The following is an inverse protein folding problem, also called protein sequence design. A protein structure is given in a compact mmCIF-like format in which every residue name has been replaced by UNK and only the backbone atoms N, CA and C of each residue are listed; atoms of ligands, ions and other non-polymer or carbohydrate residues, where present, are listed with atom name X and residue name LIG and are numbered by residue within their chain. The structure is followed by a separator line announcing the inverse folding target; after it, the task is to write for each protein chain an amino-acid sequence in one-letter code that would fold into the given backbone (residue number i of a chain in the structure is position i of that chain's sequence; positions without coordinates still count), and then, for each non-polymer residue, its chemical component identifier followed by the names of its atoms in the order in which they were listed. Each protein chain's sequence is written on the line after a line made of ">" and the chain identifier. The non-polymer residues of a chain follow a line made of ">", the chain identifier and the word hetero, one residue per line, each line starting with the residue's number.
data_IF_970960619923
#
_entry.id   IF_970960619923
#
_cell.length_a   1.000
_cell.length_b   1.000
_cell.length_c   1.000
_cell.angle_alpha   90.00
_cell.angle_beta   90.00
_cell.angle_gamma   90.00
#
_symmetry.space_group_name_H-M   'P 1'
#
loop_
_entity.id
_entity.type
_entity.pdbx_description
1 polymer ?
#
# COMPACT_ATOMS: atom_id res chain seq x y z
N UNK A 1 -53.38 -15.31 -20.60
CA UNK A 1 -52.37 -14.13 -19.95
C UNK A 1 -51.65 -14.62 -18.39
N UNK A 2 -51.24 -15.74 -18.31
CA UNK A 2 -50.62 -16.53 -17.64
C UNK A 2 -49.16 -16.27 -17.54
N UNK A 3 -48.86 -17.00 -19.01
CA UNK A 3 -47.35 -16.94 -19.87
C UNK A 3 -47.45 -15.69 -20.37
N UNK A 4 -47.80 -14.54 -20.68
CA UNK A 4 -47.41 -12.91 -20.91
C UNK A 4 -46.56 -12.90 -19.86
N UNK A 5 -47.22 -12.95 -18.52
CA UNK A 5 -46.88 -12.30 -17.14
C UNK A 5 -45.55 -12.72 -17.03
N UNK A 6 -45.26 -13.96 -17.33
CA UNK A 6 -43.92 -14.37 -16.99
C UNK A 6 -42.95 -14.39 -17.52
N UNK A 7 -43.17 -14.22 -18.92
CA UNK A 7 -41.64 -13.41 -19.78
C UNK A 7 -41.41 -11.83 -19.40
N UNK A 8 -42.81 -11.11 -19.26
CA UNK A 8 -42.43 -9.49 -18.84
C UNK A 8 -41.54 -10.10 -17.39
N UNK A 9 -42.02 -10.78 -16.83
CA UNK A 9 -40.85 -10.59 -15.09
C UNK A 9 -39.83 -11.11 -15.50
N UNK A 10 -39.56 -12.47 -16.38
CA UNK A 10 -37.88 -12.91 -16.81
C UNK A 10 -37.25 -11.73 -17.31
N UNK A 11 -37.95 -11.04 -18.32
CA UNK A 11 -37.16 -9.60 -19.27
C UNK A 11 -37.12 -8.35 -17.98
N UNK A 12 -37.91 -8.50 -17.46
CA UNK A 12 -37.24 -7.35 -16.13
C UNK A 12 -36.68 -7.55 -15.64
N UNK A 13 -36.22 -8.92 -15.08
CA UNK A 13 -35.40 -9.30 -14.06
C UNK A 13 -34.04 -9.75 -14.83
N UNK A 14 -33.61 -9.85 -16.34
CA UNK A 14 -32.68 -9.78 -17.18
C UNK A 14 -32.12 -8.40 -17.11
N UNK A 15 -33.07 -7.63 -17.41
CA UNK A 15 -32.66 -5.63 -17.22
C UNK A 15 -31.75 -5.43 -16.37
N UNK A 16 -32.36 -5.91 -15.20
CA UNK A 16 -31.60 -5.47 -14.01
C UNK A 16 -30.11 -6.40 -13.74
N UNK A 17 -30.19 -7.22 -14.48
CA UNK A 17 -28.69 -7.72 -14.20
C UNK A 17 -27.75 -7.52 -14.69
N UNK A 18 -27.82 -6.41 -15.89
CA UNK A 18 -27.03 -6.15 -17.14
C UNK A 18 -26.92 -4.79 -16.51
N UNK A 19 -27.56 -3.92 -15.52
CA UNK A 19 -26.76 -2.86 -15.39
C UNK A 19 -25.95 -2.89 -13.96
N UNK A 20 -25.77 -3.86 -13.80
CA UNK A 20 -25.08 -4.05 -12.36
C UNK A 20 -23.53 -4.00 -12.31
N UNK A 21 -23.01 -4.19 -14.28
CA UNK A 21 -21.77 -4.08 -14.63
C UNK A 21 -20.96 -3.09 -14.87
N UNK A 22 -21.53 -1.70 -14.99
CA UNK A 22 -20.91 -0.52 -15.32
C UNK A 22 -21.38 0.83 -15.03
N UNK A 23 -21.60 0.67 -13.56
CA UNK A 23 -21.30 1.98 -12.74
C UNK A 23 -19.85 1.88 -12.05
N UNK A 24 -18.64 2.54 -12.72
CA UNK A 24 -17.18 2.85 -12.47
C UNK A 24 -18.20 4.20 -11.44
N UNK A 25 -18.14 4.25 -10.32
CA UNK A 25 -18.33 4.99 -9.19
C UNK A 25 -17.14 5.83 -9.36
N UNK A 26 -16.62 7.09 -9.76
CA UNK A 26 -15.51 7.80 -9.85
C UNK A 26 -15.97 8.08 -8.23
N UNK A 27 -15.86 7.82 -7.43
CA UNK A 27 -15.83 8.03 -6.01
C UNK A 27 -14.61 9.10 -5.98
N UNK A 28 -14.88 10.51 -5.10
CA UNK A 28 -14.14 11.39 -4.98
C UNK A 28 -12.75 10.55 -4.44
N UNK A 29 -11.79 10.85 -4.45
CA UNK A 29 -10.94 9.88 -3.32
C UNK A 29 -10.91 10.92 -2.16
N UNK A 30 -11.34 9.71 -1.05
CA UNK A 30 -11.54 10.10 0.37
C UNK A 30 -9.69 11.01 0.62
N UNK A 31 -10.46 11.85 1.70
CA UNK A 31 -8.84 12.23 2.18
C UNK A 31 -8.07 11.15 2.78
N UNK A 32 -7.55 10.86 2.04
CA UNK A 32 -6.30 9.94 2.47
C UNK A 32 -6.13 9.49 3.84
N UNK A 33 -6.31 8.88 4.84
CA UNK A 33 -5.71 9.02 5.96
C UNK A 33 -4.45 8.73 5.63
N UNK A 34 -3.62 8.82 7.35
CA UNK A 34 -2.69 9.43 7.44
C UNK A 34 -1.19 8.43 7.14
N UNK A 35 -1.79 7.18 7.30
CA UNK A 35 -0.48 5.45 6.37
C UNK A 35 -1.34 5.36 5.42
N UNK A 36 -1.95 6.18 4.35
CA UNK A 36 -2.62 5.57 3.18
C UNK A 36 -1.65 5.36 2.11
N UNK A 37 -1.14 4.36 0.85
CA UNK A 37 -0.37 4.54 -0.06
C UNK A 37 -0.89 5.70 -1.00
N UNK A 38 -0.39 6.91 -0.93
CA UNK A 38 -0.71 8.20 -2.14
C UNK A 38 0.44 7.60 -2.99
N UNK A 39 -0.16 7.52 -4.39
CA UNK A 39 0.64 7.92 -5.46
C UNK A 39 2.12 8.77 -5.55
N UNK A 40 1.87 9.88 -4.63
CA UNK A 40 3.09 10.91 -4.64
C UNK A 40 4.21 10.27 -4.08
N UNK A 41 4.47 9.71 -3.21
CA UNK A 41 5.12 8.69 -3.21
C UNK A 41 6.24 7.38 -3.32
N UNK A 42 4.97 7.27 -3.98
CA UNK A 42 6.19 5.93 -4.70
C UNK A 42 5.76 5.73 -6.08
N UNK A 43 6.70 6.84 -7.31
CA UNK A 43 6.65 6.43 -8.13
C UNK A 43 6.87 5.01 -8.88
N UNK A 44 6.10 3.93 -9.12
CA UNK A 44 6.66 3.08 -10.43
C UNK A 44 7.95 3.97 -11.41
N UNK A 45 8.92 3.14 -11.37
CA UNK A 45 9.52 3.58 -12.49
C UNK A 45 9.49 4.09 -13.16
N UNK A 46 9.70 5.91 -13.70
CA UNK A 46 9.26 5.84 -15.17
C UNK A 46 10.55 5.59 -15.93
N UNK A 47 10.16 4.20 -16.26
CA UNK A 47 11.05 3.55 -17.11
C UNK A 47 10.82 3.87 -19.37
N UNK A 48 11.64 5.15 -19.59
CA UNK A 48 11.37 5.43 -20.46
C UNK A 48 12.39 4.38 -21.80
N UNK A 49 12.11 2.70 -21.12
CA UNK A 49 12.76 1.74 -22.51
C UNK A 49 13.07 0.42 -21.45
N UNK A 50 13.02 -0.58 -21.80
CA UNK A 50 12.39 -2.01 -22.41
C UNK A 50 13.40 -2.78 -21.22
N UNK A 51 13.39 -2.29 -19.49
CA UNK A 51 13.80 -3.16 -18.37
C UNK A 51 13.17 -3.80 -18.01
N UNK A 52 13.55 -4.90 -17.64
CA UNK A 52 12.97 -6.50 -17.09
C UNK A 52 12.33 -6.06 -15.79
N UNK A 53 10.85 -6.37 -15.69
CA UNK A 53 10.47 -5.68 -14.75
C UNK A 53 10.00 -6.73 -13.39
N UNK A 54 10.86 -7.84 -13.90
CA UNK A 54 11.41 -9.28 -13.07
C UNK A 54 12.34 -8.99 -12.35
N UNK A 55 12.73 -8.12 -11.95
CA UNK A 55 13.93 -7.83 -11.25
C UNK A 55 13.59 -6.75 -9.74
N UNK A 56 13.35 -6.81 -8.64
CA UNK A 56 13.01 -6.32 -7.50
C UNK A 56 13.76 -4.95 -6.97
N UNK A 57 15.20 -5.12 -7.58
CA UNK A 57 15.77 -4.45 -6.93
C UNK A 57 16.92 -3.03 -7.85
N UNK A 58 15.94 -3.14 -8.92
CA UNK A 58 16.55 -1.56 -9.75
C UNK A 58 16.57 -0.54 -9.46
N UNK A 59 17.57 -0.07 -8.70
CA UNK A 59 18.27 1.21 -8.38
C UNK A 59 17.51 2.40 -8.79
N UNK A 60 16.87 2.81 -8.22
CA UNK A 60 16.10 4.53 -8.36
C UNK A 60 17.02 5.25 -8.84
N UNK A 61 18.30 5.46 -8.47
CA UNK A 61 19.42 6.21 -8.38
C UNK A 61 18.70 7.49 -7.67
N UNK A 62 19.48 8.53 -7.85
CA UNK A 62 19.62 9.56 -6.77
C UNK A 62 18.43 10.53 -7.79
N UNK A 63 17.43 10.70 -6.88
CA UNK A 63 16.31 11.53 -7.49
C UNK A 63 16.11 12.87 -6.75
N UNK A 64 16.30 14.31 -7.75
CA UNK A 64 16.64 15.53 -7.41
C UNK A 64 15.07 16.08 -7.47
N UNK A 65 13.78 15.48 -7.80
CA UNK A 65 12.70 15.23 -7.70
C UNK A 65 11.55 15.11 -7.06
N UNK A 66 12.19 14.65 -5.46
CA UNK A 66 11.82 13.96 -4.22
C UNK A 66 11.40 15.55 -3.73
N UNK A 67 9.56 15.46 -3.03
CA UNK A 67 9.35 16.01 -2.15
C UNK A 67 9.46 15.68 -0.77
N UNK A 68 10.34 16.13 0.15
CA UNK A 68 10.62 15.63 1.47
C UNK A 68 9.08 15.60 2.59
N UNK A 69 8.57 14.93 2.77
CA UNK A 69 7.95 14.74 3.71
C UNK A 69 8.08 15.07 4.98
N UNK A 70 6.78 15.93 5.49
CA UNK A 70 6.92 16.10 7.06
C UNK A 70 5.95 16.00 7.37
N UNK A 71 6.53 15.73 8.80
CA UNK A 71 5.40 14.90 9.76
C UNK A 71 5.74 15.47 11.62
N UNK A 72 4.15 15.57 12.13
CA UNK A 72 4.14 16.43 13.59
C UNK A 72 4.87 15.44 14.46
N UNK A 73 4.50 14.01 14.25
CA UNK A 73 4.47 13.01 15.15
C UNK A 73 5.26 11.93 15.17
N UNK A 74 5.08 11.20 13.82
CA UNK A 74 5.95 10.08 13.64
C UNK A 74 5.85 9.97 12.08
N UNK A 75 7.11 9.07 12.16
CA UNK A 75 7.31 8.72 10.54
C UNK A 75 7.95 6.92 10.33
N UNK A 76 7.80 7.17 9.06
CA UNK A 76 8.00 5.56 8.88
C UNK A 76 8.43 5.19 7.20
N UNK A 77 9.69 4.70 6.62
CA UNK A 77 10.48 4.69 5.77
C UNK A 77 10.59 3.29 5.55
N UNK A 78 10.50 2.30 4.72
CA UNK A 78 10.48 1.25 4.16
C UNK A 78 10.86 1.07 2.75
N UNK A 79 11.32 0.35 1.78
CA UNK A 79 11.61 0.13 0.51
C UNK A 79 10.12 -0.20 -0.37
N UNK A 80 9.60 -1.24 0.85
CA UNK A 80 8.26 -1.31 0.46
C UNK A 80 6.72 -0.39 0.33
N UNK A 81 5.65 -0.05 0.32
CA UNK A 81 5.08 0.83 0.55
C UNK A 81 4.27 0.33 1.60
N UNK A 82 3.60 -1.18 1.17
CA UNK A 82 2.93 -1.87 2.00
C UNK A 82 3.65 -2.00 3.28
N UNK A 83 4.82 -2.23 3.18
CA UNK A 83 5.90 -2.59 5.00
C UNK A 83 5.62 -0.88 5.67
N UNK A 84 5.59 0.07 4.97
CA UNK A 84 5.65 1.59 5.64
C UNK A 84 3.84 1.64 5.78
N UNK A 85 3.16 1.50 5.37
CA UNK A 85 1.82 1.54 5.65
C UNK A 85 1.20 0.54 6.28
N UNK A 86 1.54 -0.63 7.31
CA UNK A 86 1.67 -1.55 8.22
C UNK A 86 2.20 -0.84 8.96
N UNK A 87 3.79 -0.47 9.48
CA UNK A 87 4.19 0.02 10.42
C UNK A 87 3.87 1.44 10.67
N UNK A 88 2.84 1.83 9.76
CA UNK A 88 2.70 3.54 9.99
C UNK A 88 1.42 3.49 10.94
N UNK A 89 0.27 1.84 10.89
CA UNK A 89 -0.63 1.70 11.57
C UNK A 89 -0.66 1.44 12.60
N UNK A 90 0.29 0.71 13.03
CA UNK A 90 0.94 0.42 14.87
C UNK A 90 1.21 1.27 14.93
N UNK A 91 2.13 2.47 15.13
CA UNK A 91 2.23 3.83 15.57
C UNK A 91 1.29 4.59 15.30
N UNK A 92 0.39 4.99 14.84
CA UNK A 92 -0.88 5.51 14.62
C UNK A 92 -2.04 4.86 15.54
N UNK A 93 -1.76 3.17 16.17
CA UNK A 93 -2.33 2.67 17.02
C UNK A 93 -1.86 3.07 18.40
N UNK A 94 -0.40 3.68 18.37
CA UNK A 94 -0.59 3.74 20.18
C UNK A 94 1.05 2.84 20.45
N UNK A 95 1.42 1.87 19.04
CA UNK A 95 2.61 1.21 19.10
C UNK A 95 4.03 1.71 19.47
N UNK A 96 4.77 1.27 19.81
CA UNK A 96 6.33 2.03 19.94
C UNK A 96 7.19 2.10 18.77
N UNK A 97 8.39 2.60 18.69
CA UNK A 97 9.11 2.51 17.37
C UNK A 97 9.87 1.54 17.00
N UNK A 98 9.92 0.25 18.19
CA UNK A 98 10.02 -1.12 18.22
C UNK A 98 9.19 -1.88 17.26
N UNK A 99 7.62 -2.23 18.18
CA UNK A 99 7.03 -2.25 17.15
C UNK A 99 6.30 -2.42 16.07
N UNK A 100 6.53 -0.96 15.31
CA UNK A 100 6.28 -0.77 14.02
C UNK A 100 7.64 -1.22 13.30
N UNK A 101 8.98 -1.22 13.78
CA UNK A 101 10.20 -1.99 12.80
C UNK A 101 9.57 -3.23 12.98
N UNK A 102 9.73 -4.05 13.99
CA UNK A 102 9.45 -5.56 13.85
C UNK A 102 8.17 -5.89 12.73
N UNK A 103 7.16 -5.09 12.67
CA UNK A 103 5.92 -5.26 11.88
C UNK A 103 6.33 -4.88 10.61
N UNK A 104 6.93 -3.97 10.04
CA UNK A 104 8.19 -3.55 8.96
C UNK A 104 8.47 -4.88 8.50
N UNK A 105 9.69 -5.30 9.15
CA UNK A 105 10.55 -6.48 9.17
C UNK A 105 9.28 -7.68 8.60
N UNK A 106 8.21 -7.99 9.44
CA UNK A 106 8.14 -9.09 9.24
C UNK A 106 7.15 -9.15 7.67
N UNK A 107 6.50 -7.68 7.45
CA UNK A 107 5.34 -7.60 6.11
C UNK A 107 6.90 -7.57 4.84
N UNK A 108 8.24 -7.35 5.26
CA UNK A 108 9.48 -7.03 4.28
C UNK A 108 9.33 -8.15 3.80
N UNK A 109 9.71 -9.63 4.45
CA UNK A 109 9.91 -10.89 4.57
C UNK A 109 9.04 -11.35 3.32
N UNK A 110 7.90 -11.05 3.26
CA UNK A 110 6.93 -10.94 2.45
C UNK A 110 6.81 -10.25 1.64
N UNK A 111 6.70 -9.11 1.24
CA UNK A 111 6.63 -8.43 -0.07
C UNK A 111 8.05 -7.91 -0.69
N UNK A 112 8.98 -8.04 0.02
CA UNK A 112 10.51 -8.29 -0.36
C UNK A 112 11.26 -9.27 0.02
N UNK A 113 10.95 -10.65 -0.18
CA UNK A 113 11.67 -11.69 0.33
C UNK A 113 13.09 -12.29 -0.43
N UNK A 114 13.70 -11.00 -1.28
CA UNK A 114 14.76 -11.47 -2.38
C UNK A 114 15.77 -10.92 -0.99
N UNK A 115 15.17 -9.91 -0.28
CA UNK A 115 15.95 -8.99 0.57
C UNK A 115 16.12 -9.09 1.91
N UNK A 116 15.33 -9.27 2.72
CA UNK A 116 14.81 -9.61 3.91
C UNK A 116 13.81 -10.75 4.01
N UNK A 117 14.14 -11.73 4.90
CA UNK A 117 13.32 -12.81 5.61
C UNK A 117 14.03 -13.07 6.95
N UNK A 118 13.14 -14.52 7.05
CA UNK A 118 13.36 -15.05 8.68
C UNK A 118 14.73 -15.72 8.76
N UNK A 119 14.57 -16.33 7.29
CA UNK A 119 16.17 -17.18 7.46
C UNK A 119 17.55 -16.32 6.58
N UNK A 120 17.65 -15.15 7.02
CA UNK A 120 18.13 -14.30 7.04
C UNK A 120 19.19 -13.44 8.18
N UNK A 121 19.37 -12.44 8.37
CA UNK A 121 20.09 -11.71 9.35
C UNK A 121 20.11 -10.48 9.63
N UNK A 122 20.57 -9.51 9.83
CA UNK A 122 20.14 -7.78 9.87
C UNK A 122 20.81 -7.29 11.37
N UNK A 123 20.90 -6.13 10.97
CA UNK A 123 21.49 -5.28 12.55
C UNK A 123 20.70 -4.21 12.75
N UNK A 124 20.20 -3.90 14.00
CA UNK A 124 19.78 -2.94 14.70
C UNK A 124 19.80 -1.56 15.37
N UNK A 125 19.82 -0.24 15.24
CA UNK A 125 19.97 0.91 15.70
C UNK A 125 18.81 1.41 16.22
N UNK A 126 18.42 0.83 17.98
CA UNK A 126 17.57 1.51 18.41
C UNK A 126 17.78 2.56 19.59
N UNK A 127 17.20 3.99 19.81
CA UNK A 127 17.32 4.40 20.75
C UNK A 127 16.24 4.58 21.24
N UNK A 128 15.95 4.56 22.72
CA UNK A 128 14.85 4.57 23.68
C UNK A 128 15.05 6.03 24.01
N UNK A 129 13.77 6.62 23.67
CA UNK A 129 13.50 8.55 24.27
C UNK A 129 13.50 8.44 25.74
N UNK A 130 12.83 7.35 25.86
CA UNK A 130 12.07 7.44 27.35
C UNK A 130 13.78 7.35 28.11
N UNK A 131 14.60 6.48 27.62
CA UNK A 131 15.62 6.03 28.55
C UNK A 131 16.53 6.96 28.39
N UNK A 132 16.48 7.48 27.35
CA UNK A 132 17.87 8.67 26.40
C UNK A 132 18.96 7.65 26.19
N UNK A 133 18.86 6.58 25.56
CA UNK A 133 19.58 5.46 25.48
C UNK A 133 19.89 5.11 24.00
#
# INVERSE_FOLDING_TARGET
>A
MQATRRITVALLGLTLVVAGCSAEQETPAAPSGPCDIVANGTPVAKSDGAEDQSAPETATGYRSDMTAVHTQRYAVATANPLATQAACEVLRDGGTAADALVTAQAVLGLVEPQSSGLGGGGFLLYYDAAAGT
#
